data_IF_855816510004
#
_entry.id   IF_855816510004
#
_cell.length_a   1.000
_cell.length_b   1.000
_cell.length_c   1.000
_cell.angle_alpha   90.00
_cell.angle_beta   90.00
_cell.angle_gamma   90.00
#
_symmetry.space_group_name_H-M   'P 1'
#
loop_
_entity.id
_entity.type
_entity.pdbx_description
1 polymer ?
#
# COMPACT_ATOMS: atom_id res chain seq x y z
N UNK A 1 -24.05 -7.00 1.78
CA UNK A 1 -24.51 -7.52 3.29
C UNK A 1 -26.24 -8.21 3.38
N UNK A 2 -25.89 -9.47 4.26
CA UNK A 2 -27.50 -9.99 4.53
C UNK A 2 -28.78 -8.86 4.96
N UNK A 3 -29.53 -9.58 4.75
CA UNK A 3 -30.95 -8.69 5.23
C UNK A 3 -31.61 -10.07 5.19
N UNK A 4 -32.67 -9.86 6.26
CA UNK A 4 -34.06 -10.66 6.57
C UNK A 4 -34.94 -10.65 5.24
N UNK A 5 -35.58 -12.09 4.72
CA UNK A 5 -36.19 -11.89 3.61
C UNK A 5 -38.09 -11.83 4.22
N UNK A 6 -38.66 -10.38 3.50
CA UNK A 6 -39.67 -9.90 4.09
C UNK A 6 -40.97 -11.10 3.42
N UNK A 7 -40.16 -11.44 2.94
CA UNK A 7 -41.52 -13.09 1.73
C UNK A 7 -41.31 -14.80 1.87
N UNK A 8 -40.03 -14.36 2.68
CA UNK A 8 -39.75 -16.08 3.47
C UNK A 8 -41.14 -16.30 4.22
N UNK A 9 -40.99 -17.68 4.22
CA UNK A 9 -42.27 -18.03 5.45
C UNK A 9 -41.78 -18.36 6.69
N UNK A 10 -40.44 -18.10 6.74
CA UNK A 10 -39.94 -17.76 8.32
C UNK A 10 -40.13 -16.05 8.91
N UNK A 11 -40.80 -15.96 10.43
CA UNK A 11 -40.74 -14.66 10.53
C UNK A 11 -39.63 -13.88 10.60
N UNK A 12 -39.75 -12.54 10.30
CA UNK A 12 -37.95 -12.15 10.13
C UNK A 12 -37.42 -12.19 11.40
N UNK A 13 -37.90 -11.91 12.78
CA UNK A 13 -37.19 -11.73 13.78
C UNK A 13 -36.68 -12.89 14.14
N UNK A 14 -37.27 -14.25 13.56
CA UNK A 14 -36.36 -15.59 13.71
C UNK A 14 -35.24 -15.73 12.51
N UNK A 15 -35.17 -15.42 11.25
CA UNK A 15 -34.16 -14.70 10.51
C UNK A 15 -33.17 -14.29 11.18
N UNK A 16 -33.52 -13.55 12.02
CA UNK A 16 -32.48 -12.32 12.55
C UNK A 16 -31.76 -12.95 13.53
N UNK A 17 -32.86 -13.97 14.50
CA UNK A 17 -31.97 -14.45 15.41
C UNK A 17 -30.89 -15.31 14.83
N UNK A 18 -31.68 -16.23 14.05
CA UNK A 18 -30.45 -17.68 13.29
C UNK A 18 -29.46 -17.23 12.32
N UNK A 19 -29.14 -16.21 11.75
CA UNK A 19 -28.26 -14.97 11.90
C UNK A 19 -27.36 -15.08 12.84
N UNK A 20 -27.72 -14.57 13.77
CA UNK A 20 -26.73 -14.71 14.88
C UNK A 20 -26.09 -15.36 15.40
N UNK A 21 -27.21 -16.30 15.95
CA UNK A 21 -26.98 -17.52 16.31
C UNK A 21 -26.01 -18.42 15.72
N UNK A 22 -25.78 -18.44 14.07
CA UNK A 22 -24.85 -19.18 13.61
C UNK A 22 -23.66 -18.29 13.47
N UNK A 23 -23.73 -17.49 13.47
CA UNK A 23 -22.14 -16.51 13.57
C UNK A 23 -21.81 -16.71 14.87
N UNK A 24 -22.37 -16.50 15.91
CA UNK A 24 -21.90 -16.98 17.31
C UNK A 24 -21.36 -18.35 16.91
N UNK A 25 -22.15 -19.36 16.43
CA UNK A 25 -21.68 -20.66 16.64
C UNK A 25 -20.48 -20.84 15.91
N UNK A 26 -20.26 -20.21 14.54
CA UNK A 26 -19.59 -20.50 13.72
C UNK A 26 -18.23 -19.52 14.22
N UNK A 27 -18.25 -18.76 15.73
CA UNK A 27 -17.30 -18.11 16.34
C UNK A 27 -17.09 -16.47 15.33
N UNK A 28 -17.37 -16.18 14.37
CA UNK A 28 -17.47 -14.81 13.81
C UNK A 28 -18.00 -13.97 14.87
N UNK A 29 -18.86 -14.20 15.84
CA UNK A 29 -19.27 -13.32 16.93
C UNK A 29 -18.96 -14.04 18.56
N UNK A 30 -17.55 -14.08 18.52
CA UNK A 30 -17.12 -14.94 20.25
C UNK A 30 -17.56 -14.30 21.32
N UNK A 31 -17.74 -15.19 22.07
CA UNK A 31 -18.02 -14.43 23.76
C UNK A 31 -17.65 -13.41 23.74
N UNK A 32 -18.57 -12.46 24.68
CA UNK A 32 -18.54 -11.17 24.70
C UNK A 32 -18.23 -10.12 24.00
N UNK A 33 -18.28 -10.37 22.86
CA UNK A 33 -18.44 -9.36 21.71
C UNK A 33 -20.14 -8.82 22.07
N UNK A 34 -20.02 -7.37 21.27
CA UNK A 34 -21.05 -6.28 21.46
C UNK A 34 -21.96 -6.82 20.28
N UNK A 35 -23.16 -7.27 20.07
CA UNK A 35 -24.62 -6.97 19.48
C UNK A 35 -24.26 -5.42 18.66
N UNK A 36 -24.72 -4.55 17.84
CA UNK A 36 -25.13 -3.68 17.19
C UNK A 36 -26.25 -3.20 17.93
N UNK A 37 -26.33 -1.62 18.85
CA UNK A 37 -27.84 -1.64 19.20
C UNK A 37 -29.18 -1.38 18.30
N UNK A 38 -30.13 -2.08 19.04
CA UNK A 38 -31.01 -2.63 18.35
C UNK A 38 -31.74 -1.44 17.32
N UNK A 39 -31.81 -0.02 17.76
CA UNK A 39 -31.92 1.14 16.86
C UNK A 39 -31.18 1.23 15.89
N UNK A 40 -29.56 1.30 16.11
CA UNK A 40 -28.66 1.27 14.52
C UNK A 40 -29.17 0.01 13.73
N UNK A 41 -29.87 -1.36 14.36
CA UNK A 41 -29.63 -2.49 13.20
C UNK A 41 -30.98 -2.35 12.50
N UNK A 42 -31.81 -1.88 12.67
CA UNK A 42 -33.53 -1.43 12.58
C UNK A 42 -33.37 -0.46 11.66
N UNK A 43 -32.40 0.72 11.46
CA UNK A 43 -32.07 1.76 10.36
C UNK A 43 -31.07 1.06 9.43
N UNK A 44 -30.30 -0.06 9.77
CA UNK A 44 -29.28 -0.21 8.94
C UNK A 44 -30.33 -1.20 7.67
N UNK A 45 -31.35 -2.12 8.27
CA UNK A 45 -32.25 -3.16 7.50
C UNK A 45 -33.72 -2.60 7.26
N UNK A 46 -33.77 -1.76 7.78
CA UNK A 46 -34.78 -0.85 7.35
C UNK A 46 -36.00 -1.42 7.53
N UNK A 47 -36.02 -1.98 9.16
CA UNK A 47 -37.03 -2.75 9.96
C UNK A 47 -37.65 -1.86 11.10
N UNK A 48 -38.53 -2.54 11.61
CA UNK A 48 -38.92 -1.80 13.00
C UNK A 48 -38.58 -2.30 14.00
N UNK A 49 -37.63 -1.44 15.10
CA UNK A 49 -37.23 -1.84 16.32
C UNK A 49 -37.51 -2.89 16.51
N UNK A 50 -39.17 -2.88 17.22
CA UNK A 50 -39.66 -3.99 17.67
C UNK A 50 -39.15 -5.72 16.96
N UNK A 51 -38.96 -5.49 15.78
CA UNK A 51 -38.34 -6.79 15.24
C UNK A 51 -36.96 -7.22 16.00
N UNK A 52 -36.38 -6.10 16.14
CA UNK A 52 -34.58 -6.18 16.28
C UNK A 52 -34.99 -6.87 17.71
N UNK A 53 -35.84 -5.90 18.82
CA UNK A 53 -35.76 -6.38 19.80
C UNK A 53 -36.45 -8.06 20.30
N UNK A 54 -37.24 -8.36 19.47
CA UNK A 54 -38.05 -9.41 19.16
C UNK A 54 -37.20 -11.01 19.24
N UNK A 55 -35.91 -10.49 17.80
CA UNK A 55 -34.92 -11.36 17.56
C UNK A 55 -33.63 -11.46 18.94
N UNK A 56 -33.37 -10.16 19.73
CA UNK A 56 -32.51 -10.26 20.78
C UNK A 56 -33.01 -11.10 21.70
N UNK A 57 -34.78 -11.00 21.93
CA UNK A 57 -35.17 -11.61 22.96
C UNK A 57 -35.22 -13.17 22.88
N UNK A 58 -35.24 -13.76 21.86
CA UNK A 58 -34.60 -15.19 21.25
C UNK A 58 -33.58 -15.37 21.30
N UNK A 59 -32.45 -14.57 21.30
CA UNK A 59 -31.20 -14.87 21.36
C UNK A 59 -30.87 -15.37 22.64
N UNK A 60 -31.52 -14.54 23.22
CA UNK A 60 -31.40 -14.40 24.87
C UNK A 60 -32.13 -15.69 25.74
N UNK A 61 -33.61 -15.75 25.47
CA UNK A 61 -34.12 -17.52 26.28
C UNK A 61 -32.99 -17.80 25.33
N UNK A 62 -32.17 -18.36 24.47
CA UNK A 62 -31.68 -19.35 23.89
C UNK A 62 -30.25 -19.21 24.66
N UNK A 63 -29.81 -18.18 25.41
CA UNK A 63 -28.38 -18.38 26.36
C UNK A 63 -27.95 -17.90 25.55
N UNK A 64 -27.84 -16.99 24.36
CA UNK A 64 -26.81 -17.02 23.37
C UNK A 64 -25.72 -15.58 23.51
N UNK A 65 -27.01 -14.31 24.27
CA UNK A 65 -26.91 -13.00 24.52
C UNK A 65 -27.10 -12.66 25.82
N UNK A 66 -26.38 -11.99 26.40
CA UNK A 66 -26.76 -11.23 27.53
C UNK A 66 -26.34 -9.79 27.08
N UNK A 67 -27.60 -8.98 28.41
CA UNK A 67 -27.91 -7.43 28.64
C UNK A 67 -27.31 -7.52 30.09
N UNK A 68 -26.44 -6.25 29.70
CA UNK A 68 -25.80 -5.30 31.03
C UNK A 68 -26.18 -3.99 30.61
N UNK A 69 -26.57 -3.31 31.86
CA UNK A 69 -27.20 -2.11 32.31
C UNK A 69 -25.83 -1.06 31.86
N UNK A 70 -26.09 -0.16 30.71
CA UNK A 70 -24.95 0.92 30.52
C UNK A 70 -24.22 0.33 29.46
N UNK A 71 -23.93 -1.12 29.21
CA UNK A 71 -22.57 -1.73 28.41
C UNK A 71 -23.31 -2.38 27.14
N UNK A 72 -24.62 -2.45 26.55
CA UNK A 72 -24.97 -3.21 25.56
C UNK A 72 -25.30 -4.47 25.80
N UNK A 73 -25.60 -5.13 24.80
CA UNK A 73 -26.19 -6.48 24.42
C UNK A 73 -24.98 -7.41 23.81
N UNK A 74 -24.03 -8.12 24.52
CA UNK A 74 -23.22 -9.30 24.07
C UNK A 74 -23.45 -9.83 24.21
N UNK A 75 -22.59 -11.44 23.01
CA UNK A 75 -22.48 -12.72 23.40
C UNK A 75 -22.19 -13.14 24.70
N UNK A 76 -23.03 -14.13 25.17
CA UNK A 76 -23.05 -14.82 26.49
C UNK A 76 -21.61 -15.43 26.78
N UNK A 77 -21.12 -15.20 28.13
CA UNK A 77 -20.08 -16.47 28.18
C UNK A 77 -20.54 -17.56 28.86
N UNK A 78 -21.42 -17.76 29.51
CA UNK A 78 -22.32 -18.68 30.06
C UNK A 78 -22.28 -20.01 29.35
N UNK A 79 -22.93 -19.87 28.11
CA UNK A 79 -23.62 -21.10 27.78
C UNK A 79 -22.14 -21.91 26.82
N UNK A 80 -20.58 -21.16 26.54
CA UNK A 80 -19.27 -21.25 26.54
C UNK A 80 -18.82 -22.28 27.52
N UNK A 81 -18.82 -21.63 28.73
CA UNK A 81 -18.34 -23.11 29.47
C UNK A 81 -19.07 -24.19 29.70
N UNK A 82 -19.75 -23.99 29.31
CA UNK A 82 -20.86 -25.36 29.45
C UNK A 82 -20.61 -26.49 27.92
N UNK A 83 -20.71 -25.34 26.59
CA UNK A 83 -20.24 -26.17 25.46
C UNK A 83 -18.59 -26.55 25.55
N UNK A 84 -18.07 -28.13 24.75
CA UNK A 84 -17.32 -28.05 24.61
C UNK A 84 -15.91 -27.25 23.69
N UNK A 85 -15.40 -26.62 24.68
CA UNK A 85 -13.82 -25.63 24.31
C UNK A 85 -13.83 -26.31 22.88
N UNK A 86 -13.34 -25.54 21.55
CA UNK A 86 -13.04 -25.60 20.61
C UNK A 86 -11.86 -26.41 20.71
N UNK A 87 -11.56 -27.62 20.16
CA UNK A 87 -10.34 -28.49 20.13
C UNK A 87 -8.79 -27.57 20.05
N UNK A 88 -9.04 -26.56 19.56
CA UNK A 88 -8.41 -25.46 18.42
C UNK A 88 -8.85 -24.02 19.34
N UNK A 89 -7.53 -23.45 19.93
CA UNK A 89 -7.78 -21.74 19.93
C UNK A 89 -7.04 -21.40 19.16
N UNK A 90 -7.87 -20.64 18.01
CA UNK A 90 -7.27 -20.15 16.51
C UNK A 90 -7.07 -18.61 17.16
N UNK A 91 -7.55 -18.06 18.18
CA UNK A 91 -7.88 -16.51 18.41
C UNK A 91 -5.92 -16.70 19.39
N UNK A 92 -5.59 -17.76 20.04
CA UNK A 92 -4.44 -17.97 20.70
C UNK A 92 -3.33 -18.10 19.55
N UNK A 93 -3.84 -18.98 18.65
CA UNK A 93 -2.79 -18.77 17.41
C UNK A 93 -2.61 -17.43 16.67
N UNK A 94 -3.62 -16.87 16.42
CA UNK A 94 -3.59 -15.45 15.76
C UNK A 94 -3.17 -14.45 16.31
N UNK A 95 -3.10 -14.34 17.68
CA UNK A 95 -2.11 -13.53 18.67
C UNK A 95 -1.36 -13.92 18.95
N UNK A 96 -0.11 -15.03 18.59
CA UNK A 96 1.03 -15.55 18.59
C UNK A 96 1.84 -13.98 18.03
N UNK A 97 1.76 -13.48 16.80
CA UNK A 97 2.41 -12.87 16.24
C UNK A 97 1.46 -11.53 15.71
N UNK A 98 1.76 -10.04 16.14
CA UNK A 98 0.90 -9.27 16.08
C UNK A 98 0.65 -8.85 14.58
N UNK A 99 -0.38 -8.46 14.27
CA UNK A 99 -0.79 -7.60 12.73
C UNK A 99 0.47 -6.72 12.07
N UNK A 100 1.30 -7.43 10.99
CA UNK A 100 1.97 -6.55 10.44
C UNK A 100 1.78 -5.23 10.11
N UNK A 101 2.71 -4.01 10.45
CA UNK A 101 2.21 -2.95 9.83
C UNK A 101 2.10 -1.36 10.85
N UNK A 102 2.11 -0.48 10.56
CA UNK A 102 1.21 0.32 11.66
C UNK A 102 0.46 0.25 11.58
N UNK A 103 -0.22 0.70 13.13
CA UNK A 103 -1.37 0.84 13.62
C UNK A 103 -1.95 2.08 13.55
N UNK A 104 -0.93 3.43 12.94
CA UNK A 104 -2.13 4.39 12.35
C UNK A 104 -2.36 4.10 10.56
N UNK A 105 -1.36 3.60 9.79
CA UNK A 105 -1.35 3.26 8.59
C UNK A 105 -3.16 2.29 8.28
N UNK A 106 -3.56 0.93 9.49
CA UNK A 106 -4.58 0.65 9.67
C UNK A 106 -5.68 1.82 9.88
N UNK A 107 -5.98 2.19 10.99
CA UNK A 107 -6.18 3.10 11.25
C UNK A 107 -7.22 4.05 9.78
N UNK A 108 -5.90 4.61 9.12
CA UNK A 108 -6.21 5.05 8.09
C UNK A 108 -7.07 4.45 6.98
N UNK A 109 -6.54 3.31 6.76
CA UNK A 109 -6.92 2.02 5.67
C UNK A 109 -8.01 1.50 6.29
N UNK A 110 -8.73 1.66 7.39
CA UNK A 110 -10.29 1.54 7.98
C UNK A 110 -11.31 2.27 7.41
N UNK A 111 -10.36 3.68 8.06
CA UNK A 111 -11.21 4.61 7.44
C UNK A 111 -11.63 4.66 6.49
N UNK A 112 -10.85 5.00 5.30
CA UNK A 112 -10.64 5.16 3.38
C UNK A 112 -12.07 3.96 3.05
N UNK A 113 -11.95 2.87 4.08
CA UNK A 113 -12.86 1.68 3.21
C UNK A 113 -14.33 2.05 3.59
N UNK A 114 -14.39 3.25 4.87
CA UNK A 114 -15.92 3.58 5.29
C UNK A 114 -16.90 4.29 3.97
N UNK A 115 -16.47 4.84 2.95
CA UNK A 115 -17.29 5.17 1.59
C UNK A 115 -16.72 6.83 1.60
N UNK A 116 -17.60 6.96 1.10
CA UNK A 116 -18.29 8.36 0.20
C UNK A 116 -17.92 9.58 0.88
N UNK A 117 -17.87 9.69 1.92
CA UNK A 117 -17.76 10.84 2.72
C UNK A 117 -16.59 11.82 3.67
N UNK A 118 -15.62 10.28 2.40
CA UNK A 118 -14.12 11.10 3.32
C UNK A 118 -13.26 11.29 2.06
N UNK A 119 -12.42 12.11 1.76
CA UNK A 119 -11.60 12.42 1.26
C UNK A 119 -10.07 12.15 1.47
N UNK A 120 -9.73 10.80 0.37
CA UNK A 120 -8.65 10.15 0.65
C UNK A 120 -7.53 10.73 -0.29
N UNK A 121 -6.51 11.90 1.20
CA UNK A 121 -5.59 11.84 0.93
C UNK A 121 -4.12 11.12 1.03
N UNK A 122 -4.56 9.71 1.86
CA UNK A 122 -3.19 9.36 1.99
C UNK A 122 -3.35 7.97 0.82
N UNK A 123 -3.82 7.70 0.53
CA UNK A 123 -3.72 6.33 -0.97
C UNK A 123 -2.75 6.90 -1.53
N UNK A 124 -2.07 5.47 -2.18
CA UNK A 124 -0.73 5.55 -3.13
C UNK A 124 -1.05 5.10 -4.46
N UNK A 125 -2.42 5.19 -4.86
CA UNK A 125 -2.92 5.22 -6.42
C UNK A 125 -3.32 6.19 -7.01
N UNK A 126 -3.21 6.34 -8.28
CA UNK A 126 -4.18 7.29 -9.70
C UNK A 126 -5.81 7.41 -9.13
N UNK A 127 -6.43 8.53 -9.02
CA UNK A 127 -7.52 8.30 -9.30
C UNK A 127 -8.22 7.31 -10.59
N UNK A 128 -9.58 7.38 -9.99
CA UNK A 128 -10.25 6.46 -11.23
C UNK A 128 -9.88 6.70 -12.51
N UNK A 129 -10.74 8.58 -13.00
CA UNK A 129 -10.52 8.66 -14.42
C UNK A 129 -8.83 8.78 -14.66
N UNK A 130 -8.06 8.34 -13.87
CA UNK A 130 -6.54 8.46 -14.66
C UNK A 130 -6.54 6.63 -14.89
N UNK A 131 -7.51 5.35 -14.55
CA UNK A 131 -6.82 4.60 -15.23
C UNK A 131 -7.43 4.12 -16.12
N UNK A 132 -6.36 3.73 -17.24
CA UNK A 132 -6.45 3.27 -18.36
C UNK A 132 -7.60 1.96 -18.54
N UNK A 133 -9.11 2.18 -18.49
CA UNK A 133 -9.44 1.35 -18.00
C UNK A 133 -10.38 1.06 -19.81
N UNK A 134 -10.28 2.31 -20.22
CA UNK A 134 -11.11 1.93 -21.94
C UNK A 134 -9.92 1.37 -22.74
N UNK A 135 -8.57 1.81 -22.88
CA UNK A 135 -7.78 1.19 -23.43
C UNK A 135 -7.19 -0.27 -22.98
N UNK A 136 -7.56 -0.41 -22.01
CA UNK A 136 -7.88 -2.09 -21.31
C UNK A 136 -9.13 -2.90 -22.27
N UNK A 137 -10.46 -2.44 -22.46
CA UNK A 137 -11.53 -2.66 -22.55
C UNK A 137 -11.39 -3.01 -24.18
N UNK A 138 -10.41 -2.16 -24.61
CA UNK A 138 -10.38 -1.97 -26.17
C UNK A 138 -9.39 -3.23 -26.55
N UNK A 139 -8.25 -3.35 -26.10
CA UNK A 139 -7.10 -4.38 -26.00
C UNK A 139 -7.97 -5.71 -25.88
N UNK A 140 -8.66 -6.06 -24.67
CA UNK A 140 -8.92 -7.26 -24.85
C UNK A 140 -10.32 -7.17 -26.07
N UNK A 141 -11.24 -6.73 -26.60
CA UNK A 141 -11.39 -6.63 -27.42
C UNK A 141 -11.08 -7.15 -28.64
N UNK A 142 -9.97 -6.24 -29.14
CA UNK A 142 -9.34 -6.66 -30.60
C UNK A 142 -8.10 -7.51 -30.55
N UNK A 143 -7.69 -7.97 -29.44
CA UNK A 143 -6.92 -9.14 -29.35
C UNK A 143 -7.31 -10.02 -27.82
N UNK A 144 -8.28 -10.86 -28.57
CA UNK A 144 -8.67 -12.21 -27.65
C UNK A 144 -7.91 -12.73 -27.06
N UNK A 145 -8.05 -13.62 -25.38
CA UNK A 145 -6.76 -13.91 -25.52
C UNK A 145 -6.79 -15.12 -26.01
N UNK A 146 -5.78 -15.75 -26.37
CA UNK A 146 -5.94 -17.35 -26.92
C UNK A 146 -4.99 -18.09 -26.66
N UNK A 147 -3.84 -18.02 -25.40
CA UNK A 147 -3.07 -18.15 -24.69
C UNK A 147 -3.86 -19.58 -23.55
N UNK A 148 -3.71 -20.59 -23.27
CA UNK A 148 -4.28 -21.43 -22.34
C UNK A 148 -3.84 -21.01 -21.34
N UNK A 149 -4.76 -20.81 -20.66
CA UNK A 149 -5.00 -20.76 -18.93
C UNK A 149 -4.27 -21.49 -18.00
N UNK A 150 -4.01 -22.36 -18.58
CA UNK A 150 -2.72 -23.55 -17.64
C UNK A 150 -1.89 -23.03 -16.97
N UNK A 151 -0.83 -23.20 -16.04
CA UNK A 151 0.25 -23.00 -15.64
C UNK A 151 1.29 -22.54 -16.60
N UNK A 152 1.58 -21.13 -16.11
CA UNK A 152 2.98 -20.97 -16.78
C UNK A 152 4.55 -20.73 -15.93
N UNK A 153 5.26 -20.16 -16.87
CA UNK A 153 6.83 -20.37 -16.34
C UNK A 153 6.66 -19.37 -15.29
N UNK A 154 7.26 -20.21 -14.38
CA UNK A 154 7.12 -19.14 -12.63
C UNK A 154 8.32 -18.20 -12.49
N UNK A 155 9.07 -17.70 -13.72
CA UNK A 155 9.54 -16.51 -13.99
C UNK A 155 8.62 -15.41 -14.40
N UNK A 156 7.48 -15.38 -15.09
CA UNK A 156 6.73 -15.37 -15.74
C UNK A 156 6.25 -14.84 -17.31
N UNK A 157 5.18 -14.36 -17.43
CA UNK A 157 4.73 -14.51 -19.33
C UNK A 157 5.69 -14.48 -19.67
N UNK A 158 6.12 -15.37 -20.88
CA UNK A 158 7.60 -14.77 -21.58
C UNK A 158 7.57 -13.08 -22.78
N UNK A 159 5.97 -13.35 -23.50
CA UNK A 159 5.44 -11.85 -23.97
C UNK A 159 5.69 -10.59 -23.13
N UNK A 160 5.02 -10.79 -21.51
CA UNK A 160 5.74 -9.73 -20.94
C UNK A 160 6.59 -9.53 -20.36
N UNK A 161 7.68 -10.45 -20.60
CA UNK A 161 9.08 -10.03 -20.18
C UNK A 161 9.92 -9.67 -21.13
N UNK A 162 9.59 -10.21 -22.70
CA UNK A 162 9.85 -9.07 -23.93
C UNK A 162 9.08 -7.81 -24.03
N UNK A 163 7.96 -7.08 -23.86
CA UNK A 163 7.36 -5.94 -23.68
C UNK A 163 7.78 -5.08 -22.67
N UNK A 164 8.49 -6.02 -21.36
CA UNK A 164 9.32 -5.30 -20.44
C UNK A 164 10.68 -5.01 -20.58
N UNK A 165 11.37 -6.07 -21.36
CA UNK A 165 12.73 -5.83 -21.73
C UNK A 165 12.25 -4.23 -23.00
N UNK A 166 12.00 -4.44 -23.76
CA UNK A 166 11.57 -2.79 -24.62
C UNK A 166 10.94 -1.56 -23.57
N UNK A 167 10.01 -1.71 -23.21
CA UNK A 167 9.44 -0.79 -21.96
C UNK A 167 10.72 -0.18 -21.36
N UNK A 168 11.69 -1.07 -21.00
CA UNK A 168 12.82 -0.44 -19.90
C UNK A 168 14.22 -0.06 -20.38
N UNK A 169 14.45 -0.66 -21.52
CA UNK A 169 15.44 0.19 -22.57
C UNK A 169 14.66 1.93 -23.23
N UNK A 170 13.68 1.55 -23.47
CA UNK A 170 13.05 2.88 -23.77
C UNK A 170 12.60 3.88 -23.04
N UNK A 171 12.17 3.54 -21.88
CA UNK A 171 11.72 4.60 -21.09
C UNK A 171 12.76 5.09 -19.34
N UNK A 172 13.25 3.70 -19.54
CA UNK A 172 14.05 3.90 -18.30
C UNK A 172 15.93 3.57 -18.73
N UNK A 173 15.85 3.59 -19.91
CA UNK A 173 17.50 3.37 -20.15
C UNK A 173 18.58 2.07 -19.78
N UNK A 174 17.08 0.97 -19.16
CA UNK A 174 18.00 -0.30 -18.25
C UNK A 174 17.69 -1.29 -19.44
N UNK A 175 19.49 -1.68 -19.85
CA UNK A 175 19.29 -2.63 -21.10
C UNK A 175 19.17 -4.00 -20.09
N UNK A 176 18.05 -5.04 -20.94
CA UNK A 176 17.59 -5.74 -20.26
C UNK A 176 17.42 -6.80 -21.34
N UNK A 177 17.01 -8.10 -20.91
CA UNK A 177 16.65 -9.52 -21.60
C UNK A 177 15.37 -9.82 -21.15
N UNK A 178 14.84 -10.75 -22.10
CA UNK A 178 13.29 -11.66 -20.74
C UNK A 178 13.92 -12.32 -19.98
N UNK A 179 15.30 -13.05 -20.85
CA UNK A 179 15.45 -14.05 -19.34
C UNK A 179 16.42 -13.32 -17.88
N UNK A 180 16.82 -12.15 -17.88
CA UNK A 180 17.30 -11.39 -16.87
C UNK A 180 15.70 -9.97 -16.06
N UNK A 181 14.78 -11.00 -16.54
CA UNK A 181 13.59 -10.57 -15.89
C UNK A 181 12.47 -10.96 -15.49
N UNK A 182 12.58 -11.44 -13.99
CA UNK A 182 11.54 -11.87 -12.97
C UNK A 182 10.03 -11.01 -12.45
N UNK A 183 8.63 -11.80 -13.03
CA UNK A 183 7.91 -10.82 -12.95
C UNK A 183 7.17 -11.57 -11.93
N UNK A 184 6.09 -10.26 -10.80
CA UNK A 184 6.14 -10.40 -9.49
C UNK A 184 4.39 -9.92 -9.57
N UNK A 185 4.15 -10.05 -8.59
CA UNK A 185 2.63 -9.56 -8.20
C UNK A 185 2.45 -8.19 -7.27
N UNK A 186 3.42 -7.30 -8.30
CA UNK A 186 4.09 -5.91 -7.76
C UNK A 186 5.15 -6.25 -6.49
N UNK A 187 6.01 -4.70 -6.44
CA UNK A 187 6.92 -5.11 -5.88
C UNK A 187 6.94 -5.81 -4.69
N UNK A 188 5.84 -5.49 -3.86
CA UNK A 188 6.10 -6.09 -2.04
C UNK A 188 6.33 -7.69 -2.35
N UNK A 189 5.96 -8.36 -3.47
CA UNK A 189 6.43 -9.93 -3.81
C UNK A 189 7.50 -9.97 -4.06
N UNK A 190 8.36 -9.29 -4.84
CA UNK A 190 9.41 -8.68 -5.20
C UNK A 190 10.59 -8.94 -3.91
N UNK A 191 10.39 -7.87 -3.07
CA UNK A 191 11.21 -7.70 -2.21
C UNK A 191 11.24 -8.61 -0.93
N UNK A 192 9.66 -9.51 -0.85
CA UNK A 192 9.27 -10.29 0.25
C UNK A 192 10.11 -11.52 -0.61
N UNK A 193 10.67 -11.74 -1.84
CA UNK A 193 11.38 -12.88 -2.30
C UNK A 193 12.86 -12.51 -1.86
N UNK A 194 13.46 -11.61 -2.37
CA UNK A 194 14.32 -11.13 -2.17
C UNK A 194 14.79 -11.53 -0.78
N UNK A 195 14.06 -10.89 0.34
CA UNK A 195 14.15 -11.03 1.96
C UNK A 195 14.82 -12.58 2.05
N UNK A 196 13.56 -13.24 1.14
CA UNK A 196 13.44 -14.83 1.89
C UNK A 196 14.43 -15.55 1.21
N UNK A 197 15.20 -15.47 0.00
CA UNK A 197 15.98 -15.89 -0.73
C UNK A 197 17.22 -15.68 -0.79
N UNK A 198 17.82 -14.46 -0.92
CA UNK A 198 19.19 -13.63 -1.09
C UNK A 198 19.43 -13.64 0.44
N UNK A 199 19.26 -13.60 1.74
CA UNK A 199 19.22 -13.25 2.68
C UNK A 199 19.22 -14.39 3.93
N UNK A 200 19.74 -14.21 4.88
CA UNK A 200 19.55 -15.13 6.07
C UNK A 200 19.03 -14.19 7.54
N UNK A 201 18.15 -15.00 8.12
CA UNK A 201 17.47 -14.34 9.27
C UNK A 201 18.93 -13.78 10.35
N UNK A 202 18.51 -12.74 10.84
CA UNK A 202 19.74 -11.86 11.80
C UNK A 202 20.24 -11.24 10.50
N UNK A 203 20.26 -10.75 9.38
CA UNK A 203 21.00 -10.08 8.49
C UNK A 203 20.45 -8.57 8.74
N UNK A 204 21.31 -7.33 7.92
CA UNK A 204 21.16 -6.19 8.37
C UNK A 204 20.96 -5.80 6.85
N UNK A 205 19.80 -4.67 6.40
CA UNK A 205 19.36 -4.44 5.34
C UNK A 205 19.56 -2.98 5.82
N UNK A 206 20.44 -2.04 4.78
CA UNK A 206 20.23 -0.64 5.12
C UNK A 206 19.11 -0.13 4.44
N UNK A 207 17.95 0.67 4.88
CA UNK A 207 16.86 1.38 4.66
C UNK A 207 17.02 3.18 4.60
N UNK A 208 16.59 3.72 3.94
CA UNK A 208 16.09 5.16 3.91
C UNK A 208 15.11 5.98 4.84
N UNK A 209 15.45 6.29 6.02
CA UNK A 209 14.37 7.20 6.57
C UNK A 209 14.84 8.71 6.37
N UNK A 210 13.50 9.37 6.71
CA UNK A 210 11.97 8.62 5.97
C UNK A 210 11.99 8.00 5.04
N UNK A 211 10.99 6.40 5.31
CA UNK A 211 10.39 5.44 3.88
C UNK A 211 9.62 4.88 4.07
N UNK A 212 9.22 4.68 3.18
CA UNK A 212 8.14 3.43 3.09
C UNK A 212 8.69 2.39 3.35
N UNK A 213 9.38 1.68 3.45
CA UNK A 213 10.31 0.75 3.79
C UNK A 213 10.77 0.32 5.41
N UNK A 214 10.22 1.91 6.22
CA UNK A 214 10.62 1.98 7.59
C UNK A 214 9.45 0.85 8.18
N UNK A 215 7.95 1.65 7.17
CA UNK A 215 6.82 1.04 7.88
C UNK A 215 6.36 -0.36 7.18
N UNK A 216 7.02 -0.94 6.41
CA UNK A 216 6.95 -2.54 5.75
C UNK A 216 8.21 -3.34 6.76
N UNK A 217 6.91 -4.08 7.02
CA UNK A 217 7.25 -5.67 7.67
C UNK A 217 7.82 -6.83 6.52
N UNK A 218 8.01 -6.52 5.31
CA UNK A 218 8.79 -7.67 4.75
C UNK A 218 10.11 -7.61 5.25
N UNK A 219 11.14 -6.99 5.73
CA UNK A 219 11.85 -7.64 6.29
C UNK A 219 12.11 -8.21 6.90
N UNK A 220 11.57 -7.26 8.54
CA UNK A 220 11.54 -7.79 9.97
C UNK A 220 11.03 -9.04 10.10
N UNK A 221 9.51 -9.32 9.21
CA UNK A 221 8.98 -10.82 8.98
C UNK A 221 9.83 -12.26 8.15
N UNK A 222 11.03 -11.23 7.80
CA UNK A 222 12.08 -12.41 7.42
C UNK A 222 13.13 -12.86 8.00
N UNK A 223 13.18 -12.23 9.52
CA UNK A 223 13.96 -12.27 10.75
C UNK A 223 14.96 -11.23 10.29
N UNK A 224 14.92 -10.05 9.17
CA UNK A 224 16.22 -9.19 8.97
C UNK A 224 15.93 -8.59 9.75
N UNK A 225 17.32 -7.08 10.40
CA UNK A 225 17.13 -6.58 10.90
C UNK A 225 17.41 -5.28 9.90
N UNK A 226 16.40 -4.05 10.20
CA UNK A 226 16.56 -2.94 9.30
C UNK A 226 17.22 -1.90 9.81
N UNK A 227 18.07 -1.15 9.34
CA UNK A 227 18.95 -0.01 9.75
C UNK A 227 18.86 0.94 9.17
N UNK A 228 18.59 2.25 9.74
CA UNK A 228 18.84 3.15 9.06
C UNK A 228 19.64 4.49 8.47
N UNK A 229 19.29 4.58 6.88
CA UNK A 229 20.82 5.01 6.64
C UNK A 229 21.22 6.79 7.08
N UNK A 230 21.89 7.19 6.46
CA UNK A 230 22.36 8.33 7.34
C UNK A 230 21.60 9.50 5.34
N UNK A 231 20.88 9.84 5.04
CA UNK A 231 19.85 11.05 4.67
C UNK A 231 19.79 12.68 4.88
N UNK A 232 19.99 13.19 3.92
CA UNK A 232 19.54 15.00 3.94
C UNK A 232 18.40 15.01 2.53
N UNK A 233 18.52 16.46 2.88
CA UNK A 233 17.65 16.86 1.85
C UNK A 233 17.99 16.71 0.51
N UNK A 234 19.11 16.19 0.00
CA UNK A 234 20.19 15.60 -1.34
C UNK A 234 19.89 14.21 -1.16
N UNK A 235 19.09 12.92 -0.72
CA UNK A 235 19.11 12.29 -0.19
C UNK A 235 20.40 11.36 0.78
N UNK A 236 20.45 9.67 0.37
CA UNK A 236 21.52 9.61 1.30
C UNK A 236 22.69 10.00 0.97
N UNK A 237 23.62 10.25 2.13
CA UNK A 237 24.91 11.06 2.22
C UNK A 237 25.97 9.70 2.22
N UNK A 238 26.40 9.74 1.08
CA UNK A 238 27.58 8.79 0.52
C UNK A 238 29.03 8.46 1.62
N UNK A 239 28.95 9.91 1.99
CA UNK A 239 30.35 10.22 2.75
C UNK A 239 30.39 9.15 4.38
N UNK A 240 28.76 9.02 4.32
CA UNK A 240 28.55 8.03 6.03
C UNK A 240 28.24 6.84 5.80
N UNK A 241 27.99 6.42 4.34
CA UNK A 241 27.25 5.41 3.99
C UNK A 241 28.34 4.08 4.00
N UNK A 242 29.48 4.32 3.87
CA UNK A 242 30.58 3.21 4.17
C UNK A 242 31.66 2.57 4.89
N UNK A 243 30.89 4.00 6.02
CA UNK A 243 31.60 3.72 7.36
C UNK A 243 30.28 2.42 8.03
N UNK A 244 29.03 3.03 8.01
CA UNK A 244 27.69 2.68 8.60
C UNK A 244 27.45 0.92 7.54
N UNK A 245 27.41 0.74 6.39
CA UNK A 245 27.42 -0.77 6.12
C UNK A 245 28.80 -2.11 6.84
N UNK A 246 30.27 -0.75 6.75
CA UNK A 246 30.66 -1.76 7.95
C UNK A 246 30.35 -1.97 9.38
N UNK A 247 29.91 -0.68 9.87
CA UNK A 247 29.74 -0.79 11.42
C UNK A 247 28.96 -1.85 11.58
N UNK A 248 27.70 -1.63 10.84
CA UNK A 248 26.38 -2.38 10.95
C UNK A 248 26.13 -3.71 10.05
N UNK A 249 27.21 -3.85 9.01
CA UNK A 249 27.50 -4.93 8.72
C UNK A 249 26.53 -5.74 7.72
N UNK A 250 26.15 -4.17 6.80
CA UNK A 250 24.95 -4.50 6.45
C UNK A 250 25.31 -5.62 5.00
N UNK A 251 24.10 -6.37 4.67
CA UNK A 251 23.96 -7.06 3.64
C UNK A 251 23.51 -6.69 2.25
N UNK A 252 22.82 -5.76 2.65
CA UNK A 252 21.89 -5.45 1.21
C UNK A 252 21.60 -3.70 1.58
N UNK A 253 21.35 -2.94 0.39
CA UNK A 253 21.26 -1.22 0.72
C UNK A 253 19.15 -1.50 -0.23
N UNK A 254 17.95 -0.95 0.27
CA UNK A 254 16.97 -0.83 -0.14
C UNK A 254 16.99 0.39 -0.31
N UNK A 255 16.87 0.91 -1.87
CA UNK A 255 16.65 2.80 -1.71
C UNK A 255 15.37 2.69 -2.84
N UNK A 256 14.95 4.47 -2.22
CA UNK A 256 13.62 4.65 -3.34
C UNK A 256 14.07 5.87 -4.00
N UNK A 257 15.12 5.90 -4.92
CA UNK A 257 15.70 6.85 -5.56
C UNK A 257 15.21 8.22 -6.34
N UNK A 258 14.16 8.17 -6.82
CA UNK A 258 13.14 8.64 -7.56
C UNK A 258 12.07 8.54 -7.16
N UNK A 259 11.57 10.21 -6.64
CA UNK A 259 10.05 10.68 -5.83
C UNK A 259 10.07 9.55 -4.73
N UNK A 260 10.98 9.47 -3.79
CA UNK A 260 10.64 9.19 -2.70
C UNK A 260 9.92 9.11 -2.06
N UNK A 261 8.96 8.00 -1.44
CA UNK A 261 8.01 7.56 -0.41
C UNK A 261 8.49 7.92 0.97
N UNK A 262 8.14 8.75 1.54
CA UNK A 262 7.09 9.48 1.84
C UNK A 262 7.45 11.33 1.07
N UNK A 263 8.60 11.48 0.81
CA UNK A 263 9.50 12.89 0.58
C UNK A 263 9.06 13.36 -0.30
N UNK A 264 8.87 12.49 -1.79
CA UNK A 264 8.78 13.22 -3.10
C UNK A 264 10.23 13.95 -3.47
N UNK A 265 11.18 13.21 -3.04
CA UNK A 265 12.82 13.77 -3.50
C UNK A 265 13.16 12.62 -4.18
N UNK A 266 14.23 13.50 -5.42
CA UNK A 266 14.85 12.41 -5.76
C UNK A 266 16.50 12.53 -5.80
N UNK A 267 16.99 11.62 -5.48
CA UNK A 267 18.38 11.48 -5.43
C UNK A 267 19.23 11.69 -6.46
N UNK A 268 20.10 12.99 -5.86
CA UNK A 268 21.20 13.46 -6.85
C UNK A 268 21.85 13.07 -7.59
N UNK A 269 22.38 13.12 -8.71
CA UNK A 269 23.25 12.52 -9.65
C UNK A 269 24.88 12.16 -9.52
N UNK A 270 24.85 13.38 -8.83
CA UNK A 270 26.77 12.60 -8.51
C UNK A 270 26.68 12.11 -7.25
N UNK A 271 25.46 11.69 -6.30
CA UNK A 271 25.20 11.01 -4.82
C UNK A 271 25.09 9.75 -5.33
N UNK A 272 24.59 9.22 -6.51
CA UNK A 272 23.77 8.35 -7.56
C UNK A 272 25.17 7.63 -7.64
N UNK A 273 25.91 8.30 -8.62
CA UNK A 273 27.57 7.63 -8.54
C UNK A 273 28.14 7.25 -7.81
N UNK A 274 28.82 8.02 -6.61
CA UNK A 274 29.20 7.74 -5.50
C UNK A 274 28.96 6.62 -4.31
N UNK A 275 27.75 6.52 -4.66
CA UNK A 275 26.73 5.18 -4.52
C UNK A 275 26.90 4.33 -4.91
N UNK A 276 26.77 4.04 -6.51
CA UNK A 276 27.43 2.77 -7.15
C UNK A 276 28.69 2.38 -7.01
N UNK A 277 29.76 3.33 -6.78
CA UNK A 277 30.78 3.43 -6.73
C UNK A 277 31.35 2.33 -4.94
N UNK A 278 30.64 3.16 -3.83
CA UNK A 278 31.10 2.25 -2.63
C UNK A 278 29.87 1.33 -2.53
N UNK A 279 29.15 0.94 -2.85
CA UNK A 279 28.11 -0.26 -2.86
C UNK A 279 29.37 -1.02 -4.29
N UNK A 280 29.37 -1.59 -4.80
CA UNK A 280 30.94 -1.97 -5.52
C UNK A 280 32.13 -2.32 -4.72
N UNK A 281 32.70 -1.13 -4.24
CA UNK A 281 33.75 -1.59 -3.71
C UNK A 281 33.46 -2.09 -2.60
N UNK A 282 32.29 -1.94 -1.79
CA UNK A 282 31.96 -3.17 -0.34
C UNK A 282 31.55 -4.01 -0.84
N UNK A 283 31.59 -4.62 -1.73
CA UNK A 283 30.37 -5.85 -2.18
C UNK A 283 28.82 -5.74 -1.84
N UNK A 284 28.04 -4.58 -1.74
CA UNK A 284 26.93 -4.68 -1.35
C UNK A 284 26.18 -4.02 -2.15
N UNK A 285 25.10 -4.96 -2.74
CA UNK A 285 24.10 -4.96 -3.17
C UNK A 285 22.96 -3.84 -3.13
N UNK A 286 22.62 -3.51 -3.98
CA UNK A 286 21.01 -1.97 -3.95
C UNK A 286 20.26 -3.04 -4.46
N UNK A 287 18.90 -3.01 -3.78
CA UNK A 287 17.92 -3.29 -4.49
C UNK A 287 16.98 -1.98 -4.53
N UNK A 288 16.97 -1.01 -5.75
CA UNK A 288 16.13 -0.18 -6.61
C UNK A 288 14.77 -0.03 -6.40
N UNK A 289 13.72 0.38 -5.90
CA UNK A 289 12.31 0.21 -5.77
C UNK A 289 12.03 1.82 -6.55
N UNK A 290 11.55 1.62 -7.40
CA UNK A 290 11.40 2.28 -8.59
C UNK A 290 10.23 2.37 -9.00
N UNK A 291 8.97 2.47 -8.51
CA UNK A 291 7.43 2.96 -8.83
C UNK A 291 7.43 4.20 -9.28
N UNK A 292 8.16 4.97 -9.12
CA UNK A 292 7.36 6.25 -9.55
C UNK A 292 8.41 6.93 -10.64
N UNK A 293 9.37 6.80 -11.27
CA UNK A 293 10.54 7.41 -12.07
C UNK A 293 10.20 7.72 -12.88
N UNK A 294 8.62 7.47 -13.86
CA UNK A 294 8.25 7.94 -15.08
C UNK A 294 6.76 8.47 -14.51
N UNK A 295 6.77 9.15 -13.27
CA UNK A 295 5.71 10.32 -12.58
C UNK A 295 6.56 11.49 -12.79
N UNK A 296 7.38 11.63 -13.53
CA UNK A 296 7.82 12.80 -13.49
C UNK A 296 7.01 13.72 -14.10
N UNK A 297 7.09 14.99 -13.39
CA UNK A 297 6.27 16.60 -14.41
C UNK A 297 7.14 16.91 -15.56
N UNK A 298 8.48 16.73 -15.84
CA UNK A 298 9.33 16.87 -17.05
C UNK A 298 9.69 16.00 -17.77
N UNK A 299 9.73 16.21 -19.29
CA UNK A 299 9.49 15.11 -19.88
C UNK A 299 10.86 13.92 -20.21
N UNK A 300 11.62 14.76 -19.52
CA UNK A 300 13.12 13.35 -19.27
C UNK A 300 12.75 13.20 -17.52
N UNK A 301 12.27 11.45 -17.34
CA UNK A 301 12.29 11.19 -15.81
C UNK A 301 13.66 11.08 -15.21
N UNK A 302 14.38 10.27 -14.01
CA UNK A 302 15.57 10.64 -13.40
C UNK A 302 15.57 9.52 -13.81
N UNK A 303 17.73 9.16 -14.34
CA UNK A 303 17.75 7.92 -14.51
C UNK A 303 18.16 7.25 -13.51
N UNK A 304 18.13 5.82 -13.37
CA UNK A 304 17.72 4.70 -12.04
C UNK A 304 19.11 4.50 -12.19
N UNK A 305 19.58 4.09 -10.95
CA UNK A 305 21.10 3.49 -10.95
C UNK A 305 20.83 2.02 -11.77
N UNK A 306 20.35 1.56 -11.95
CA UNK A 306 20.50 0.42 -13.01
C UNK A 306 20.98 0.85 -14.24
N UNK A 307 20.43 1.58 -14.75
CA UNK A 307 21.19 2.53 -15.69
C UNK A 307 22.69 2.63 -15.82
N UNK A 308 22.54 2.99 -14.53
CA UNK A 308 24.40 4.00 -14.36
C UNK A 308 25.23 2.34 -14.32
N UNK A 309 24.36 1.46 -13.37
CA UNK A 309 25.11 0.56 -12.67
C UNK A 309 25.97 -0.51 -13.69
N UNK A 310 27.86 -0.01 -13.88
CA UNK A 310 28.29 -1.05 -14.80
C UNK A 310 29.16 -2.45 -14.10
N UNK A 311 28.94 -2.20 -12.50
CA UNK A 311 29.53 -3.07 -11.57
C UNK A 311 28.56 -4.28 -12.02
N UNK A 312 27.19 -4.36 -12.01
CA UNK A 312 26.29 -4.89 -11.62
C UNK A 312 25.66 -5.42 -10.04
N UNK A 313 25.71 -4.32 -9.42
CA UNK A 313 26.04 -3.97 -7.77
C UNK A 313 23.48 -3.75 -7.24
N UNK A 314 23.02 -3.78 -8.75
CA UNK A 314 21.89 -3.24 -8.98
C UNK A 314 21.24 -4.13 -9.26
N UNK A 315 20.15 -4.72 -8.43
CA UNK A 315 18.62 -5.03 -8.55
C UNK A 315 17.37 -4.07 -8.56
N UNK A 316 17.00 -4.29 -9.84
CA UNK A 316 16.01 -3.38 -9.90
C UNK A 316 14.54 -3.51 -9.53
N UNK A 317 13.56 -3.37 -9.14
CA UNK A 317 12.38 -3.58 -9.00
C UNK A 317 11.54 -1.91 -9.44
N UNK A 318 10.21 -2.85 -10.05
CA UNK A 318 9.28 -1.69 -11.20
C UNK A 318 8.21 -2.27 -10.90
N UNK A 319 6.87 -1.40 -11.16
CA UNK A 319 5.74 -1.63 -10.95
C UNK A 319 4.57 -0.88 -11.68
N UNK A 320 3.96 -1.66 -12.51
CA UNK A 320 2.32 -0.53 -13.21
C UNK A 320 1.80 -0.05 -12.06
N UNK A 321 1.57 -0.54 -10.92
CA UNK A 321 0.19 0.16 -9.92
C UNK A 321 0.46 1.72 -9.71
N UNK A 322 1.37 2.72 -10.16
CA UNK A 322 1.96 4.23 -9.91
C UNK A 322 1.54 4.81 -11.01
N UNK A 323 1.21 3.61 -12.49
CA UNK A 323 1.43 4.56 -13.58
C UNK A 323 0.21 4.08 -14.36
N UNK A 324 -0.12 2.92 -14.35
CA UNK A 324 -1.64 2.46 -14.97
C UNK A 324 -2.08 2.14 -14.02
N UNK A 325 -2.40 1.14 -13.42
CA UNK A 325 -3.72 0.42 -12.49
C UNK A 325 -3.32 -0.70 -11.14
N UNK A 326 -3.13 -0.48 -9.93
CA UNK A 326 -2.93 -1.39 -8.85
C UNK A 326 -3.48 -3.00 -9.26
N UNK A 327 -4.76 -2.50 -9.56
CA UNK A 327 -4.94 -3.97 -10.00
C UNK A 327 -4.99 -4.83 -10.37
N UNK A 328 -3.64 -4.11 -11.29
CA UNK A 328 -3.46 -5.85 -12.47
C UNK A 328 -2.43 -6.39 -11.59
N UNK A 329 -1.85 -5.99 -10.45
CA UNK A 329 -0.94 -6.82 -9.53
C UNK A 329 -0.03 -7.34 -10.48
N UNK A 330 0.83 -6.36 -11.52
CA UNK A 330 1.97 -6.25 -12.28
C UNK A 330 3.61 -5.37 -11.56
N UNK A 331 4.24 -6.49 -11.59
CA UNK A 331 5.84 -5.62 -10.86
C UNK A 331 7.19 -6.55 -11.50
N UNK A 332 7.68 -5.97 -11.75
CA UNK A 332 9.22 -7.04 -11.72
C UNK A 332 10.52 -6.77 -11.15
N UNK A 333 11.44 -7.56 -11.07
CA UNK A 333 12.32 -7.80 -10.82
C UNK A 333 13.41 -8.04 -11.75
N UNK A 334 15.07 -6.82 -12.30
CA UNK A 334 15.50 -6.80 -13.53
C UNK A 334 16.58 -7.48 -12.32
N UNK A 335 17.69 -8.19 -12.92
CA UNK A 335 18.86 -9.01 -12.08
C UNK A 335 19.84 -9.88 -13.07
N UNK A 336 21.11 -10.60 -12.44
CA UNK A 336 21.52 -11.55 -12.65
C UNK A 336 20.90 -12.64 -12.57
N UNK A 337 21.43 -13.42 -13.77
CA UNK A 337 20.81 -14.90 -13.91
C UNK A 337 20.65 -15.91 -12.76
N UNK A 338 21.97 -15.32 -11.52
CA UNK A 338 21.59 -16.45 -10.91
C UNK A 338 20.71 -16.00 -9.59
N UNK A 339 20.74 -14.73 -9.55
CA UNK A 339 19.30 -14.40 -8.68
C UNK A 339 18.03 -14.48 -9.38
N UNK A 340 18.09 -14.43 -10.85
CA UNK A 340 16.02 -15.01 -11.34
C UNK A 340 16.35 -16.22 -11.08
N UNK A 341 17.38 -17.17 -11.26
CA UNK A 341 16.99 -18.17 -11.14
C UNK A 341 16.35 -19.04 -9.68
N UNK A 342 17.26 -18.52 -8.72
CA UNK A 342 16.92 -18.61 -7.49
C UNK A 342 15.28 -18.49 -7.29
N UNK A 343 15.18 -17.35 -7.60
CA UNK A 343 13.85 -16.60 -6.92
C UNK A 343 12.68 -17.32 -8.30
N UNK A 344 12.86 -17.96 -9.54
CA UNK A 344 11.87 -18.62 -10.23
C UNK A 344 12.20 -19.84 -9.41
N UNK A 345 12.56 -20.29 -8.80
CA UNK A 345 12.66 -21.95 -7.95
C UNK A 345 12.03 -21.85 -6.78
N UNK A 346 12.03 -20.74 -5.94
CA UNK A 346 11.28 -20.32 -5.03
C UNK A 346 10.02 -19.81 -4.92
N UNK A 347 9.28 -19.52 -6.04
CA UNK A 347 8.07 -19.02 -6.55
C UNK A 347 7.46 -20.55 -6.76
N UNK A 348 8.11 -20.91 -7.78
CA UNK A 348 7.51 -22.54 -8.03
C UNK A 348 7.15 -23.08 -6.87
N UNK A 349 7.96 -22.94 -5.36
CA UNK A 349 7.52 -23.81 -4.48
C UNK A 349 6.36 -23.06 -3.43
N UNK A 350 5.79 -21.59 -4.04
CA UNK A 350 4.90 -20.47 -3.38
C UNK A 350 3.79 -20.60 -3.96
N UNK A 351 3.49 -20.12 -5.01
CA UNK A 351 2.59 -20.22 -5.72
C UNK A 351 2.25 -20.98 -7.52
N UNK A 352 3.30 -21.99 -7.52
CA UNK A 352 3.18 -22.02 -8.95
C UNK A 352 3.43 -21.38 -10.02
N UNK A 353 3.18 -19.97 -10.03
CA UNK A 353 3.37 -19.53 -10.86
C UNK A 353 2.72 -17.98 -11.24
N UNK A 354 2.41 -16.96 -11.93
CA UNK A 354 1.68 -15.83 -11.85
C UNK A 354 0.60 -16.10 -12.81
N UNK A 355 -0.33 -15.03 -12.41
CA UNK A 355 -1.60 -15.14 -13.01
C UNK A 355 -1.62 -14.92 -14.87
N UNK A 356 -1.98 -15.85 -15.27
CA UNK A 356 -1.54 -15.12 -16.90
C UNK A 356 -2.64 -13.85 -17.62
N UNK A 357 -3.79 -14.08 -17.22
CA UNK A 357 -4.64 -12.88 -17.39
C UNK A 357 -4.14 -11.39 -17.03
N UNK A 358 -3.72 -10.71 -16.04
CA UNK A 358 -2.89 -9.85 -15.97
C UNK A 358 -1.53 -9.71 -16.66
N UNK A 359 -0.87 -10.41 -16.73
CA UNK A 359 0.49 -10.32 -17.27
C UNK A 359 0.01 -10.04 -19.08
N UNK A 360 -0.92 -11.13 -19.61
CA UNK A 360 -1.57 -10.99 -20.66
C UNK A 360 -1.76 -9.24 -20.82
N UNK A 361 -2.50 -8.85 -20.63
CA UNK A 361 -3.19 -7.26 -20.86
C UNK A 361 -2.11 -6.71 -20.52
N UNK A 362 -1.38 -6.32 -19.66
CA UNK A 362 -0.01 -6.14 -19.08
C UNK A 362 0.83 -5.93 -20.43
N UNK A 363 1.05 -7.00 -21.20
CA UNK A 363 2.02 -7.14 -22.03
C UNK A 363 1.52 -6.27 -23.25
N UNK A 364 0.54 -6.43 -24.00
CA UNK A 364 -0.81 -5.84 -24.69
C UNK A 364 -0.39 -4.36 -24.36
N UNK A 365 -0.85 -3.73 -23.20
CA UNK A 365 -0.48 -2.54 -23.44
C UNK A 365 0.44 -1.95 -22.64
N UNK A 366 1.70 -2.61 -22.53
CA UNK A 366 3.16 -2.02 -22.78
C UNK A 366 3.45 -1.51 -24.47
N UNK A 367 2.82 -3.01 -24.84
CA UNK A 367 3.27 -2.96 -26.49
C UNK A 367 2.82 -2.09 -27.35
N UNK A 368 1.59 -1.40 -26.89
CA UNK A 368 0.54 -0.41 -28.00
C UNK A 368 0.86 1.03 -27.26
N UNK A 369 0.42 1.90 -28.54
CA UNK A 369 0.35 3.67 -28.71
C UNK A 369 -0.35 3.61 -27.20
N UNK A 370 -0.84 3.18 -26.50
CA UNK A 370 -1.95 3.31 -25.54
C UNK A 370 -1.58 4.00 -24.25
N UNK A 371 -0.40 3.06 -24.13
CA UNK A 371 0.47 2.87 -23.06
C UNK A 371 1.27 4.86 -23.15
N UNK A 372 1.91 5.22 -23.99
CA UNK A 372 2.61 6.36 -24.39
C UNK A 372 1.49 7.31 -24.15
N UNK A 373 0.33 7.17 -25.10
CA UNK A 373 -0.48 8.64 -24.70
C UNK A 373 -1.21 8.74 -22.73
N UNK A 374 -1.27 7.38 -22.49
CA UNK A 374 -1.47 7.50 -21.02
C UNK A 374 -0.74 7.64 -20.31
N UNK A 375 0.73 7.63 -20.58
CA UNK A 375 1.82 8.00 -19.24
C UNK A 375 1.95 9.52 -19.64
N UNK A 376 1.59 9.92 -20.62
CA UNK A 376 1.68 11.61 -21.03
C UNK A 376 0.19 12.32 -20.21
N UNK A 377 -0.66 11.98 -20.85
CA UNK A 377 -1.95 11.88 -19.60
C UNK A 377 -2.10 12.11 -17.73
N UNK A 378 -1.32 10.95 -17.52
CA UNK A 378 -0.65 11.04 -16.57
C UNK A 378 0.40 11.95 -15.99
N UNK A 379 1.36 12.34 -16.23
CA UNK A 379 2.52 13.15 -15.84
C UNK A 379 1.63 14.80 -15.81
N UNK A 380 0.93 15.07 -16.91
CA UNK A 380 -0.12 16.18 -17.20
C UNK A 380 -1.11 16.37 -15.62
N UNK A 381 -2.11 15.39 -15.66
CA UNK A 381 -3.12 15.53 -14.11
C UNK A 381 -2.33 15.29 -13.29
N UNK A 382 -1.03 14.61 -12.67
CA UNK A 382 -0.13 14.56 -11.38
C UNK A 382 0.29 16.02 -11.33
N UNK A 383 1.24 16.82 -12.38
CA UNK A 383 1.92 17.77 -12.54
C UNK A 383 0.32 19.66 -11.85
N UNK A 384 -0.55 19.22 -12.48
CA UNK A 384 -1.83 20.03 -12.41
C UNK A 384 -2.06 19.65 -10.72
N UNK A 385 -2.84 18.42 -10.35
CA UNK A 385 -2.94 18.09 -8.93
C UNK A 385 -1.95 17.97 -7.84
N UNK A 386 -0.82 18.54 -8.42
CA UNK A 386 0.36 18.84 -7.34
C UNK A 386 0.12 20.40 -7.04
N UNK A 387 -0.07 20.95 -8.19
CA UNK A 387 0.27 22.53 -8.04
C UNK A 387 -1.34 23.15 -7.98
N UNK A 388 -2.53 22.42 -7.79
CA UNK A 388 -3.73 22.38 -7.31
C UNK A 388 -3.60 22.51 -5.90
N UNK A 389 -3.26 21.06 -5.06
CA UNK A 389 -3.14 20.75 -4.00
C UNK A 389 -1.91 22.13 -3.05
N UNK A 390 -1.23 22.52 -3.31
CA UNK A 390 -0.47 23.10 -3.04
C UNK A 390 -0.75 24.75 -3.28
N UNK A 391 -1.29 25.26 -4.04
CA UNK A 391 -2.23 26.31 -3.62
C UNK A 391 -3.68 26.30 -3.00
N UNK A 392 -4.05 25.38 -2.45
CA UNK A 392 -5.33 25.36 -1.61
C UNK A 392 -4.54 25.33 -0.36
N UNK A 393 -3.41 24.52 -0.24
CA UNK A 393 -2.79 24.60 1.41
C UNK A 393 -2.57 25.93 1.53
N UNK A 394 -1.63 26.81 0.73
CA UNK A 394 -1.45 27.72 1.07
C UNK A 394 -2.28 28.92 1.40
N UNK A 395 -3.43 28.90 0.46
CA UNK A 395 -4.68 29.56 0.68
C UNK A 395 -5.19 29.17 2.07
N UNK A 396 -5.35 27.74 2.58
CA UNK A 396 -6.07 27.55 3.97
C UNK A 396 -5.45 27.73 5.32
N UNK A 397 -4.05 27.10 4.80
CA UNK A 397 -3.09 26.85 6.38
C UNK A 397 -2.21 28.46 6.76
N UNK A 398 -2.21 29.00 5.83
CA UNK A 398 -1.23 30.36 5.83
C UNK A 398 0.06 30.40 6.13
N UNK A 399 0.50 29.18 6.71
CA UNK A 399 1.93 29.45 6.84
C UNK A 399 1.87 27.99 8.09
N UNK A 400 0.82 27.70 8.24
CA UNK A 400 0.29 26.65 9.39
C UNK A 400 1.53 25.20 8.47
N UNK A 401 1.47 25.03 7.35
CA UNK A 401 2.76 24.02 7.10
C UNK A 401 3.57 24.76 6.33
N UNK A 402 4.70 23.96 5.75
CA UNK A 402 5.83 24.24 4.85
C UNK A 402 6.05 22.90 4.27
N UNK A 403 6.36 22.74 3.08
CA UNK A 403 6.67 21.97 1.99
C UNK A 403 8.11 22.47 0.71
N UNK A 404 8.23 21.26 0.25
CA UNK A 404 8.82 21.70 -1.29
C UNK A 404 8.08 21.33 -2.57
N UNK A 405 8.32 21.96 -3.23
CA UNK A 405 7.99 21.90 -4.53
C UNK A 405 8.16 20.28 -5.01
N UNK A 406 7.47 19.30 -5.55
CA UNK A 406 7.77 18.12 -6.24
C UNK A 406 8.16 18.03 -7.70
N UNK A 407 8.85 17.81 -8.07
CA UNK A 407 9.00 17.33 -9.73
C UNK A 407 8.42 16.47 -9.98
N UNK A 408 8.02 15.58 -9.48
CA UNK A 408 7.15 14.09 -9.74
C UNK A 408 6.59 13.31 -8.50
N UNK A 409 6.27 12.46 -9.13
CA UNK A 409 5.81 11.26 -7.79
C UNK A 409 3.86 11.46 -7.74
N UNK A 410 3.87 11.20 -6.51
CA UNK A 410 2.58 11.64 -6.21
C UNK A 410 1.91 11.85 -4.72
N UNK A 411 3.18 12.24 -4.06
CA UNK A 411 3.12 13.00 -2.68
C UNK A 411 3.34 14.27 -2.40
N UNK A 412 2.72 14.95 -1.75
CA UNK A 412 3.32 16.27 -1.33
C UNK A 412 3.77 15.82 0.47
N UNK A 413 5.64 16.48 0.86
CA UNK A 413 5.93 16.09 2.21
C UNK A 413 5.84 17.29 2.80
N UNK A 414 4.59 17.77 3.93
CA UNK A 414 5.31 18.76 4.61
C UNK A 414 5.29 19.02 6.07
N UNK A 415 6.20 19.87 6.56
CA UNK A 415 6.10 20.09 8.34
C UNK A 415 4.99 21.13 8.46
N UNK A 416 4.31 20.83 9.80
CA UNK A 416 3.69 21.24 10.39
C UNK A 416 4.23 22.42 11.25
N UNK A 417 3.60 23.76 11.34
CA UNK A 417 4.27 24.36 12.21
C UNK A 417 3.46 24.61 13.54
N UNK A 418 3.86 25.10 14.69
CA UNK A 418 3.71 25.14 15.80
C UNK A 418 3.41 23.90 16.60
N UNK A 419 4.85 22.79 16.51
CA UNK A 419 4.74 21.27 17.22
C UNK A 419 3.52 20.96 17.39
N UNK A 420 2.40 20.76 16.12
CA UNK A 420 1.34 20.06 15.93
C UNK A 420 1.38 18.49 15.57
N UNK A 421 1.06 17.32 17.21
CA UNK A 421 1.45 16.19 16.33
C UNK A 421 0.40 15.40 15.16
N UNK A 422 1.12 15.48 14.53
CA UNK A 422 0.52 14.75 13.11
C UNK A 422 -0.40 13.52 13.66
N UNK A 423 -0.47 12.39 14.49
CA UNK A 423 -1.19 11.88 15.21
C UNK A 423 -2.45 12.90 15.44
N UNK A 424 -2.36 13.62 17.05
CA UNK A 424 -3.82 14.39 16.54
C UNK A 424 -4.40 15.06 15.97
N UNK A 425 -3.64 15.39 14.75
CA UNK A 425 -4.41 16.15 13.69
C UNK A 425 -5.03 15.30 12.34
N UNK A 426 -4.26 13.71 12.48
CA UNK A 426 -5.31 12.41 11.33
C UNK A 426 -6.57 12.67 12.59
N UNK A 427 -6.42 12.38 14.31
CA UNK A 427 -8.00 11.98 14.61
C UNK A 427 -8.85 13.04 14.28
N UNK A 428 -8.51 14.34 13.99
CA UNK A 428 -9.18 15.52 13.68
C UNK A 428 -9.85 15.35 12.36
N UNK A 429 -8.59 15.29 11.66
CA UNK A 429 -8.60 14.89 10.09
C UNK A 429 -10.27 13.96 9.75
N UNK A 430 -9.82 12.81 10.74
CA UNK A 430 -11.05 11.52 10.41
C UNK A 430 -12.51 12.59 10.42
N UNK A 431 -12.18 12.91 11.78
CA UNK A 431 -13.97 14.24 12.25
C UNK A 431 -14.08 14.63 10.94
N UNK A 432 -13.54 15.11 9.84
CA UNK A 432 -13.59 16.09 8.84
C UNK A 432 -13.78 15.72 7.66
N UNK A 433 -13.83 14.33 7.47
CA UNK A 433 -13.76 13.29 6.31
C UNK A 433 -12.22 13.94 5.15
N UNK A 434 -11.24 13.90 5.87
CA UNK A 434 -9.77 13.97 5.39
C UNK A 434 -8.76 12.90 5.69
N UNK A 435 -8.16 12.60 4.96
CA UNK A 435 -7.53 11.20 5.59
C UNK A 435 -6.09 11.59 5.16
N UNK A 436 -4.57 11.29 5.40
CA UNK A 436 -3.16 11.60 5.09
C UNK A 436 -2.64 10.64 5.93
N UNK A 437 -1.25 10.75 5.76
CA UNK A 437 -0.60 9.48 7.06
C UNK A 437 0.28 10.33 7.25
N UNK A 438 0.37 10.34 8.80
CA UNK A 438 2.07 10.81 9.84
C UNK A 438 3.15 10.48 9.11
N UNK A 439 4.17 12.22 9.70
CA UNK A 439 5.09 11.19 9.25
C UNK A 439 5.79 9.95 10.18
N UNK A 440 5.67 10.12 11.58
CA UNK A 440 5.83 9.16 12.13
C UNK A 440 5.86 7.42 11.82
N UNK A 441 4.82 7.33 10.68
CA UNK A 441 5.21 6.09 9.85
C UNK A 441 5.90 5.68 9.05
N UNK A 442 6.75 6.88 8.92
CA UNK A 442 7.71 6.79 7.57
C UNK A 442 9.39 6.55 8.54
N UNK A 443 9.46 6.77 9.99
CA UNK A 443 10.54 7.27 10.80
C UNK A 443 10.38 7.53 11.88
N UNK A 444 11.43 8.13 12.70
CA UNK A 444 11.33 8.73 14.19
C UNK A 444 10.89 10.39 14.01
N UNK A 445 9.78 10.61 13.18
CA UNK A 445 9.03 11.85 13.11
C UNK A 445 7.88 11.75 13.33
N UNK A 446 7.71 13.15 14.48
CA UNK A 446 6.31 13.26 14.76
C UNK A 446 5.47 14.80 13.87
N UNK A 447 6.42 15.46 13.39
CA UNK A 447 5.93 16.90 12.94
C UNK A 447 5.27 16.95 11.49
N UNK A 448 5.58 15.79 10.37
CA UNK A 448 5.54 16.14 8.91
C UNK A 448 4.02 15.13 8.90
N UNK A 449 3.86 15.49 7.55
CA UNK A 449 2.75 14.71 6.85
C UNK A 449 3.36 14.34 5.95
N UNK A 450 2.22 13.26 5.07
CA UNK A 450 2.33 12.86 3.45
C UNK A 450 1.29 12.87 3.18
N UNK A 451 0.55 14.02 2.04
CA UNK A 451 -0.77 13.87 1.07
C UNK A 451 -0.29 13.40 -0.28
N UNK A 452 -1.45 12.80 -0.44
CA UNK A 452 -1.36 12.01 -2.23
C UNK A 452 -2.02 13.39 -2.73
N UNK A 453 -1.61 13.75 -4.02
CA UNK A 453 -2.01 14.84 -5.06
C UNK A 453 -2.60 13.50 -6.35
N UNK A 454 -2.36 12.51 -5.82
CA UNK A 454 -2.41 11.93 -7.13
C UNK A 454 -4.16 10.85 -6.31
N UNK A 455 -4.85 10.61 -5.85
CA UNK A 455 -5.65 9.52 -5.59
C UNK A 455 -7.10 10.50 -5.47
N UNK A 456 -7.35 12.07 -5.26
CA UNK A 456 -8.58 12.57 -4.69
C UNK A 456 -8.76 13.11 -6.65
N UNK A 457 -9.54 13.38 -6.74
CA UNK A 457 -10.21 13.87 -7.92
C UNK A 457 -9.39 15.06 -7.58
N UNK A 458 -9.77 16.16 -8.53
CA UNK A 458 -9.43 17.70 -8.71
C UNK A 458 -10.50 18.38 -7.93
N UNK A 459 -11.99 18.18 -7.96
CA UNK A 459 -12.80 18.84 -6.86
C UNK A 459 -12.62 18.17 -5.53
N UNK A 460 -11.83 17.33 -5.05
CA UNK A 460 -11.82 16.83 -3.85
C UNK A 460 -10.44 17.26 -3.24
N UNK A 461 -9.62 17.60 -3.86
CA UNK A 461 -8.43 18.23 -3.43
C UNK A 461 -8.62 19.68 -2.92
N UNK A 462 -9.48 20.59 -3.08
CA UNK A 462 -9.98 21.98 -2.67
C UNK A 462 -10.79 21.77 -1.68
N UNK A 463 -11.76 20.37 -1.43
CA UNK A 463 -12.46 20.19 -0.43
C UNK A 463 -11.11 19.32 0.31
N UNK A 464 -10.68 18.22 0.63
CA UNK A 464 -9.26 17.93 1.14
C UNK A 464 -8.83 18.83 1.87
N UNK A 465 -7.92 19.87 1.23
CA UNK A 465 -7.28 20.56 1.47
C UNK A 465 -7.89 21.72 2.62
N UNK A 466 -9.24 22.36 2.64
CA UNK A 466 -10.36 23.18 3.53
C UNK A 466 -10.25 22.40 4.63
N UNK A 467 -10.74 20.78 4.70
CA UNK A 467 -11.07 20.21 5.39
C UNK A 467 -9.61 19.69 6.28
N UNK A 468 -8.58 19.44 5.90
CA UNK A 468 -7.34 19.47 6.86
C UNK A 468 -6.52 20.55 7.29
N UNK A 469 -6.89 21.99 6.79
CA UNK A 469 -7.08 23.34 7.16
C UNK A 469 -7.96 23.48 8.62
N UNK A 470 -9.28 22.92 8.11
CA UNK A 470 -9.74 23.06 9.84
C UNK A 470 -9.25 21.88 10.65
N UNK A 471 -9.09 20.84 10.55
CA UNK A 471 -8.53 19.92 11.03
C UNK A 471 -7.08 20.61 12.14
N UNK A 472 -6.26 20.34 11.16
CA UNK A 472 -5.21 21.24 11.73
C UNK A 472 -5.51 22.75 13.04
N UNK A 473 -6.73 23.45 12.40
CA UNK A 473 -6.68 24.49 13.82
C UNK A 473 -7.47 24.35 15.11
N UNK A 474 -8.16 22.89 14.50
CA UNK A 474 -8.71 22.35 15.72
C UNK A 474 -7.47 21.48 16.74
N UNK A 475 -6.65 20.44 16.01
CA UNK A 475 -5.62 20.26 16.99
C UNK A 475 -4.62 21.23 17.52
N UNK A 476 -4.27 22.33 17.03
CA UNK A 476 -3.77 23.23 17.72
C UNK A 476 -4.23 23.94 18.50
N UNK A 477 -6.02 24.47 18.80
CA UNK A 477 -6.29 24.57 19.89
C UNK A 477 -6.09 23.71 21.10
N UNK A 478 -5.15 23.74 22.15
CA UNK A 478 -4.91 23.51 23.66
C UNK A 478 -6.00 22.85 24.11
#
# INVERSE_FOLDING_TARGET
MWKPDRLGPVPMYRQIADYFERRIVLGELPPGSILPPERKLAGQWQLNRSTIIQAYEELRSRGLIDRRKGSGTRVSLRKWEESPKPAVDWQAYAEQSPPPGSPLLRKVREEARKGAEVVDMAGSELSEDLIPMEAFRQLMREQPITEPLGYTDPQGFYPLREALAVYLRTYRQVESTASSIFVTSGIQQALYLIARCLLRPGDAVGIEVPSYHYSSHVFPSAGLRTVALPADEAGIRPNELAARIRKEKLRMLILNPAFQNPTGRTLRPDRRKRLLEIAAELGVPIVEDDPYGLSAFRDEPPVPLKAMDTRGVVLYVGSLSKIAAPGLRTGWLVGPDAVIRQLTAARQQMDMGPSVLPEWLSARFLASDFFHRHLLRVRRALKLKSELLMKELDVHLQGGMTFERPDGGLYLWGKLAGGVSAARLLDEGIKRGVLFVPGSVFGPDSGHVRLTFARPSKKDIAVGAARFAEAFRAATKR
#
